data_IF_276797321778
#
_entry.id   IF_276797321778
#
_cell.length_a   1.000
_cell.length_b   1.000
_cell.length_c   1.000
_cell.angle_alpha   90.00
_cell.angle_beta   90.00
_cell.angle_gamma   90.00
#
_symmetry.space_group_name_H-M   'P 1'
#
loop_
_entity.id
_entity.type
_entity.pdbx_description
1 polymer ?
#
# COMPACT_ATOMS: atom_id res chain seq x y z
N UNK A 1 10.75 9.36 10.16
CA UNK A 1 9.68 8.13 9.43
C UNK A 1 8.58 8.71 10.46
N UNK A 2 8.40 7.86 11.84
CA UNK A 2 7.25 8.38 12.47
C UNK A 2 6.36 9.50 12.51
N UNK A 3 7.53 10.58 13.23
CA UNK A 3 7.19 12.16 13.29
C UNK A 3 7.13 12.20 12.15
N UNK A 4 7.19 12.31 11.16
CA UNK A 4 6.64 12.67 9.50
C UNK A 4 5.35 12.40 9.31
N UNK A 5 5.07 11.02 9.88
CA UNK A 5 4.13 10.52 9.60
C UNK A 5 3.36 11.02 10.20
N UNK A 6 3.13 11.80 11.84
CA UNK A 6 2.61 12.48 12.67
C UNK A 6 2.37 13.96 11.79
N UNK A 7 3.10 14.35 11.52
CA UNK A 7 3.34 15.77 10.62
C UNK A 7 2.20 15.17 9.83
N UNK A 8 2.14 14.59 8.66
CA UNK A 8 1.41 14.39 7.35
C UNK A 8 -0.11 13.87 8.17
N UNK A 9 -0.11 13.29 9.28
CA UNK A 9 -1.43 12.60 9.70
C UNK A 9 -2.12 14.30 10.50
N UNK A 10 -1.23 15.02 10.69
CA UNK A 10 -2.18 16.27 11.39
C UNK A 10 -2.31 17.44 10.66
N UNK A 11 -1.75 17.26 9.51
CA UNK A 11 -2.21 18.00 7.92
C UNK A 11 -3.31 17.64 7.08
N UNK A 12 -3.50 16.05 7.71
CA UNK A 12 -4.90 15.30 6.60
C UNK A 12 -5.90 15.57 7.79
N UNK A 13 -5.75 15.61 8.99
CA UNK A 13 -6.82 15.68 10.01
C UNK A 13 -7.46 17.61 10.21
N UNK A 14 -6.59 18.62 9.83
CA UNK A 14 -6.75 20.11 9.52
C UNK A 14 -7.24 20.09 8.54
N UNK A 15 -7.29 19.91 7.78
CA UNK A 15 -8.13 20.46 6.26
C UNK A 15 -9.13 20.07 6.27
N UNK A 16 -10.30 20.48 5.37
CA UNK A 16 -10.94 20.03 5.19
C UNK A 16 -11.16 18.91 4.01
N UNK A 17 -11.36 17.91 3.79
CA UNK A 17 -11.19 16.86 3.32
C UNK A 17 -12.96 16.79 2.15
N UNK A 18 -13.08 16.35 1.00
CA UNK A 18 -14.15 16.90 0.24
C UNK A 18 -14.35 15.12 0.04
N UNK A 19 -15.86 15.02 1.07
CA UNK A 19 -16.34 13.74 1.50
C UNK A 19 -17.18 12.94 0.18
N UNK A 20 -16.35 13.86 -1.23
CA UNK A 20 -16.59 12.88 -2.79
C UNK A 20 -15.00 12.52 -3.26
N UNK A 21 -14.18 12.64 -2.37
CA UNK A 21 -12.60 11.97 -2.46
C UNK A 21 -12.27 11.06 -1.85
N UNK A 22 -12.06 10.11 -2.86
CA UNK A 22 -11.20 8.76 -2.01
C UNK A 22 -9.72 9.07 -2.04
N UNK A 23 -9.27 9.33 -0.58
CA UNK A 23 -7.90 9.40 -0.19
C UNK A 23 -6.95 8.58 0.13
N UNK A 24 -6.21 8.10 -0.19
CA UNK A 24 -5.07 6.64 -0.12
C UNK A 24 -3.67 7.61 -0.14
N UNK A 25 -3.15 7.11 1.00
CA UNK A 25 -1.58 6.93 1.08
C UNK A 25 -1.07 6.07 1.40
N UNK A 26 0.48 5.87 0.43
CA UNK A 26 0.97 4.91 0.24
C UNK A 26 2.42 5.00 1.02
N UNK A 27 2.24 3.82 2.20
CA UNK A 27 3.29 4.05 2.99
C UNK A 27 4.45 2.86 2.80
N UNK A 28 5.42 3.00 3.64
CA UNK A 28 6.73 2.13 3.66
C UNK A 28 5.94 0.93 4.52
N UNK A 29 6.23 -0.32 3.96
CA UNK A 29 5.41 -1.56 4.52
C UNK A 29 5.60 -1.90 6.61
N UNK A 30 7.32 -1.24 6.58
CA UNK A 30 7.17 -1.47 7.97
C UNK A 30 6.50 -0.45 9.26
N UNK A 31 5.68 0.61 8.64
CA UNK A 31 4.89 1.73 9.03
C UNK A 31 3.71 1.72 8.12
N UNK A 32 2.90 0.52 7.33
CA UNK A 32 1.50 0.44 7.25
C UNK A 32 0.72 0.72 8.17
N UNK A 33 1.06 -0.35 9.58
CA UNK A 33 -0.09 -0.52 10.85
C UNK A 33 0.09 0.68 11.60
N UNK A 34 1.18 1.20 11.39
CA UNK A 34 1.16 2.74 12.02
C UNK A 34 0.78 3.45 11.75
N UNK A 35 0.39 3.85 10.33
CA UNK A 35 0.30 5.15 9.89
C UNK A 35 -1.49 4.57 10.11
N UNK A 36 -1.78 3.24 9.38
CA UNK A 36 -3.25 3.01 10.05
C UNK A 36 -3.94 3.40 10.90
N UNK A 37 -3.68 3.04 12.14
CA UNK A 37 -3.75 3.35 13.15
C UNK A 37 -4.18 5.01 14.04
N UNK A 38 -3.42 5.95 13.03
CA UNK A 38 -4.12 7.44 13.27
C UNK A 38 -4.24 8.27 12.33
N UNK A 39 -3.89 7.41 10.76
CA UNK A 39 -4.69 7.90 9.59
C UNK A 39 -6.58 8.43 10.51
N UNK A 40 -7.10 9.65 9.59
CA UNK A 40 -8.07 9.51 9.74
C UNK A 40 -9.07 8.77 9.13
N UNK A 41 -10.65 8.40 9.35
CA UNK A 41 -11.29 7.18 9.04
C UNK A 41 -11.50 7.23 7.64
N UNK A 42 -11.37 8.70 7.01
CA UNK A 42 -11.98 8.82 5.57
C UNK A 42 -10.47 8.76 4.77
N UNK A 43 -9.74 8.74 5.12
CA UNK A 43 -7.96 8.28 4.39
C UNK A 43 -7.49 6.84 4.85
N UNK A 44 -7.65 6.18 3.20
CA UNK A 44 -7.24 4.48 3.29
C UNK A 44 -5.57 4.43 3.51
N UNK A 45 -5.18 3.35 3.33
CA UNK A 45 -3.79 3.07 3.40
C UNK A 45 -3.41 2.13 2.40
N UNK A 46 -2.53 2.42 1.68
CA UNK A 46 -1.47 1.43 0.93
C UNK A 46 -0.38 1.02 1.06
N UNK A 47 -0.15 -0.13 0.79
CA UNK A 47 1.16 -0.69 0.48
C UNK A 47 2.02 -0.26 -0.64
N UNK A 48 3.00 -0.31 -0.73
CA UNK A 48 4.02 0.46 -2.04
C UNK A 48 4.34 -0.63 -2.98
N UNK A 49 4.76 -1.98 -2.39
CA UNK A 49 4.55 -3.04 -3.62
C UNK A 49 3.89 -4.49 -2.60
N UNK A 50 3.24 -5.13 -3.98
CA UNK A 50 3.27 -6.41 -3.17
C UNK A 50 3.75 -7.55 -3.97
N UNK A 51 3.61 -9.30 -3.79
CA UNK A 51 4.24 -10.54 -4.50
C UNK A 51 3.19 -10.83 -4.98
N UNK A 52 3.46 -11.87 -6.54
CA UNK A 52 2.37 -12.47 -6.88
C UNK A 52 1.69 -13.80 -6.61
N UNK A 53 2.26 -14.29 -5.52
CA UNK A 53 1.41 -14.67 -4.55
C UNK A 53 1.17 -15.33 -3.06
N UNK A 54 0.69 -15.72 -2.69
CA UNK A 54 0.07 -15.89 -1.58
C UNK A 54 1.06 -16.33 -0.66
N UNK A 55 1.57 -16.94 -0.63
CA UNK A 55 3.04 -17.11 0.45
C UNK A 55 3.73 -18.30 -0.57
N UNK A 56 5.09 -18.00 -0.11
CA UNK A 56 6.55 -18.97 -0.67
C UNK A 56 7.86 -18.35 0.02
N UNK A 57 8.91 -19.25 -0.86
CA UNK A 57 10.55 -18.76 -0.27
C UNK A 57 10.72 -17.46 -1.18
N UNK A 58 10.63 -16.26 -0.53
CA UNK A 58 10.23 -14.96 -1.42
C UNK A 58 10.81 -14.40 0.08
N UNK A 59 11.79 -14.43 0.41
CA UNK A 59 12.56 -13.33 1.72
C UNK A 59 12.43 -12.19 1.04
N UNK A 60 11.93 -11.16 2.32
CA UNK A 60 11.88 -9.54 1.91
C UNK A 60 10.53 -9.15 1.39
N UNK A 61 9.22 -10.10 0.47
CA UNK A 61 8.54 -9.95 -0.31
C UNK A 61 6.96 -10.15 1.24
N UNK A 62 5.87 -9.13 0.58
CA UNK A 62 4.96 -9.07 1.37
C UNK A 62 3.70 -10.05 0.54
N UNK A 63 2.74 -10.59 0.44
CA UNK A 63 1.66 -10.88 0.01
C UNK A 63 0.64 -9.92 0.27
N UNK A 64 -0.35 -9.76 -1.01
CA UNK A 64 -1.65 -9.04 -0.70
C UNK A 64 -2.80 -10.13 0.54
N UNK A 65 -2.61 -11.41 1.04
CA UNK A 65 -3.04 -11.72 1.99
C UNK A 65 -2.27 -11.31 3.28
N UNK A 66 -1.59 -11.09 3.15
CA UNK A 66 -1.14 -10.35 4.79
C UNK A 66 -1.37 -9.04 4.49
N UNK A 67 -1.63 -7.90 3.40
CA UNK A 67 -2.01 -7.10 3.61
C UNK A 67 -3.40 -6.69 3.90
N UNK A 68 -4.30 -7.77 3.65
CA UNK A 68 -5.73 -8.17 4.00
C UNK A 68 -5.62 -8.32 5.48
N UNK A 69 -4.93 -9.30 5.92
CA UNK A 69 -4.63 -9.58 7.31
C UNK A 69 -4.65 -8.35 8.11
N UNK A 70 -3.99 -7.81 7.69
CA UNK A 70 -3.28 -6.14 8.29
C UNK A 70 -4.90 -5.12 8.21
N UNK A 71 -5.90 -5.24 7.52
CA UNK A 71 -7.32 -4.85 6.83
C UNK A 71 -6.25 -3.36 6.23
N UNK A 72 -5.46 -3.41 5.01
CA UNK A 72 -4.73 -2.46 4.15
C UNK A 72 -5.06 -3.14 2.68
N UNK A 73 -6.49 -2.38 2.32
CA UNK A 73 -7.17 -2.65 0.91
C UNK A 73 -6.19 -2.13 -0.11
N UNK A 74 -5.35 -1.55 -0.26
CA UNK A 74 -5.04 -0.58 -1.18
C UNK A 74 -3.15 -1.74 -1.55
N UNK A 75 -2.85 -1.84 -2.63
CA UNK A 75 -1.66 -1.50 -3.21
C UNK A 75 -0.94 -0.68 -4.27
N UNK A 76 0.12 -0.29 -4.36
CA UNK A 76 0.73 0.39 -5.39
C UNK A 76 1.51 -0.97 -6.03
N UNK A 77 1.53 -0.95 -7.42
CA UNK A 77 2.43 -1.85 -8.61
C UNK A 77 2.68 -1.56 -9.45
N UNK A 78 3.79 -1.41 -9.98
CA UNK A 78 4.17 -1.17 -11.19
C UNK A 78 4.81 0.19 -11.18
N UNK A 79 4.83 1.10 -10.35
CA UNK A 79 5.81 2.45 -10.25
C UNK A 79 7.00 2.50 -10.71
N UNK A 80 7.30 3.71 -11.41
CA UNK A 80 8.44 3.61 -12.38
C UNK A 80 9.58 3.10 -11.47
N UNK A 81 9.70 3.59 -9.97
CA UNK A 81 10.90 3.28 -9.50
C UNK A 81 11.12 1.55 -9.71
N UNK A 82 9.86 1.11 -9.32
CA UNK A 82 10.14 -0.57 -9.61
C UNK A 82 10.52 -1.10 -10.81
N UNK A 83 10.00 -0.68 -11.73
CA UNK A 83 10.56 -0.53 -12.93
C UNK A 83 11.89 -0.56 -13.67
N UNK A 84 12.14 0.54 -13.36
CA UNK A 84 13.41 1.16 -13.70
C UNK A 84 14.41 0.86 -12.86
N UNK A 85 14.52 0.70 -11.54
CA UNK A 85 15.45 0.74 -10.41
C UNK A 85 15.88 -0.48 -9.90
N UNK A 86 14.56 -1.54 -9.59
CA UNK A 86 14.28 -3.12 -9.31
C UNK A 86 14.29 -4.00 -10.43
N UNK A 87 13.74 -3.40 -12.00
CA UNK A 87 13.53 -4.32 -13.13
C UNK A 87 12.85 -5.28 -12.97
N UNK A 88 11.33 -4.67 -12.45
CA UNK A 88 10.45 -5.49 -12.22
C UNK A 88 9.90 -5.07 -13.79
N UNK A 89 9.90 -6.06 -14.55
CA UNK A 89 8.92 -6.74 -15.82
C UNK A 89 7.36 -6.35 -16.45
N UNK A 90 6.52 -5.96 -17.50
CA UNK A 90 5.47 -5.51 -17.84
C UNK A 90 4.57 -7.47 -17.57
N UNK A 91 5.08 -8.56 -17.35
CA UNK A 91 4.95 -9.70 -17.54
C UNK A 91 4.74 -9.61 -15.79
N UNK A 92 5.77 -9.65 -14.97
CA UNK A 92 6.30 -9.46 -13.47
C UNK A 92 4.57 -8.64 -12.59
N UNK A 93 4.71 -7.55 -13.42
CA UNK A 93 3.63 -6.39 -12.90
C UNK A 93 2.32 -7.01 -13.12
N UNK A 94 1.98 -7.55 -14.54
CA UNK A 94 0.58 -8.28 -14.80
C UNK A 94 0.20 -9.19 -13.85
N UNK A 95 1.40 -10.31 -13.32
CA UNK A 95 1.11 -11.30 -12.24
C UNK A 95 0.62 -10.39 -11.10
N UNK A 96 1.13 -9.70 -10.45
CA UNK A 96 1.49 -9.01 -8.94
C UNK A 96 -0.77 -8.27 -9.09
N UNK A 97 -0.37 -7.83 -10.15
CA UNK A 97 -2.21 -6.81 -10.67
C UNK A 97 -2.85 -7.78 -10.63
N UNK A 98 -2.88 -9.00 -10.90
CA UNK A 98 -3.84 -10.11 -11.14
C UNK A 98 -4.03 -10.67 -10.16
N UNK A 99 -2.98 -11.07 -9.30
CA UNK A 99 -3.10 -12.10 -7.90
C UNK A 99 -3.51 -10.56 -6.83
N UNK A 100 -3.41 -9.24 -6.58
CA UNK A 100 -3.45 -8.35 -5.69
C UNK A 100 -5.63 -8.68 -6.23
N UNK A 101 -5.99 -8.10 -7.41
CA UNK A 101 -7.42 -8.44 -7.50
C UNK A 101 -8.22 -9.29 -7.11
N UNK A 102 -7.82 -10.36 -7.71
CA UNK A 102 -7.71 -11.90 -6.98
C UNK A 102 -8.18 -11.83 -5.49
N UNK A 103 -7.16 -11.38 -4.92
CA UNK A 103 -7.17 -11.76 -3.34
C UNK A 103 -8.04 -10.46 -2.63
N UNK A 104 -8.40 -9.48 -3.46
CA UNK A 104 -9.55 -8.46 -3.24
C UNK A 104 -8.93 -7.34 -2.82
N UNK A 105 -8.01 -6.79 -2.74
CA UNK A 105 -6.97 -5.71 -2.83
C UNK A 105 -7.66 -4.77 -4.25
N UNK A 106 -7.35 -3.36 -3.96
CA UNK A 106 -7.22 -1.98 -4.87
C UNK A 106 -6.11 -1.92 -5.56
#
# INVERSE_FOLDING_TARGET
>A
VKKEIDEIVAFLKAGPLDPNVEIVVGVPALYLTYAKSVLPPNVQVSAQNSYKVAKGAFTGEISPAMLLDSEIPWVILGHSERRNVFGETDELIAEKVAHALEAGLK
#
